data_IF_755580988299
#
_entry.id   IF_755580988299
#
_cell.length_a   1.000
_cell.length_b   1.000
_cell.length_c   1.000
_cell.angle_alpha   90.00
_cell.angle_beta   90.00
_cell.angle_gamma   90.00
#
_symmetry.space_group_name_H-M   'P 1'
#
loop_
_entity.id
_entity.type
_entity.pdbx_description
1 polymer ?
#
# COMPACT_ATOMS: atom_id res chain seq x y z
N UNK A 1 -0.64 16.69 8.29
CA UNK A 1 0.73 16.11 7.51
C UNK A 1 0.46 14.54 6.99
N UNK A 2 -0.32 13.75 8.33
CA UNK A 2 -0.39 12.16 7.88
C UNK A 2 -1.52 11.77 7.08
N UNK A 3 -2.38 12.76 6.88
CA UNK A 3 -3.32 12.60 5.44
C UNK A 3 -3.08 13.14 4.58
N UNK A 4 -2.40 13.73 4.52
CA UNK A 4 -2.01 13.80 2.85
C UNK A 4 -1.36 12.98 2.20
N UNK A 5 -0.50 12.52 3.20
CA UNK A 5 0.55 11.05 2.77
C UNK A 5 -0.13 9.60 2.13
N UNK A 6 -1.62 9.37 3.62
CA UNK A 6 -2.24 8.80 3.77
C UNK A 6 -2.98 8.98 2.04
N UNK A 7 -3.52 9.45 1.56
CA UNK A 7 -4.26 9.82 0.43
C UNK A 7 -3.86 9.74 -1.18
N UNK A 8 -2.24 10.43 -0.72
CA UNK A 8 -1.32 9.65 -1.87
C UNK A 8 -1.00 8.55 -2.19
N UNK A 9 -0.56 7.88 -0.63
CA UNK A 9 -0.66 6.18 -0.87
C UNK A 9 -1.57 5.57 -1.45
N UNK A 10 -2.96 5.73 -1.14
CA UNK A 10 -3.98 5.39 -1.36
C UNK A 10 -4.28 5.70 -2.80
N UNK A 11 -3.96 6.51 -3.37
CA UNK A 11 -4.43 6.92 -4.67
C UNK A 11 -3.13 6.63 -5.58
N UNK A 12 -1.93 6.46 -5.65
CA UNK A 12 -0.69 5.47 -6.28
C UNK A 12 -1.33 3.66 -5.96
N UNK A 13 -1.71 3.57 -5.01
CA UNK A 13 -2.29 2.10 -4.87
C UNK A 13 -3.69 2.05 -5.73
N UNK A 14 -4.61 2.78 -6.13
CA UNK A 14 -5.24 2.88 -6.71
C UNK A 14 -5.28 2.77 -8.40
N UNK A 15 -4.21 3.87 -8.93
CA UNK A 15 -3.31 4.18 -10.31
C UNK A 15 -2.44 2.93 -10.34
N UNK A 16 -1.49 2.11 -9.51
CA UNK A 16 -0.53 1.13 -9.74
C UNK A 16 -1.07 -0.28 -9.60
N UNK A 17 -2.61 -0.19 -8.89
CA UNK A 17 -3.34 -1.43 -9.51
C UNK A 17 -4.38 -1.63 -10.64
N UNK A 18 -4.43 -0.93 -11.45
CA UNK A 18 -5.08 -0.76 -12.47
C UNK A 18 -5.07 -1.82 -13.54
N UNK A 19 -3.26 -2.41 -13.72
CA UNK A 19 -2.93 -2.71 -14.48
C UNK A 19 -2.95 -4.44 -13.82
N UNK A 20 -2.28 -5.75 -14.01
CA UNK A 20 -2.07 -6.69 -14.05
C UNK A 20 -2.00 -7.42 -12.52
N UNK A 21 -0.60 -6.44 -12.07
CA UNK A 21 -0.17 -6.03 -10.87
C UNK A 21 -0.93 -5.45 -9.59
N UNK A 22 -1.66 -6.39 -8.39
CA UNK A 22 -1.85 -5.70 -7.41
C UNK A 22 -1.40 -5.94 -6.03
N UNK A 23 -0.84 -6.77 -6.31
CA UNK A 23 0.44 -7.03 -4.82
C UNK A 23 1.85 -6.08 -5.16
N UNK A 24 2.03 -5.80 -3.82
CA UNK A 24 3.17 -4.42 -4.18
C UNK A 24 3.87 -4.70 -2.58
N UNK A 25 5.53 -4.87 -2.56
CA UNK A 25 6.17 -4.74 -1.65
C UNK A 25 6.19 -3.15 -0.68
N UNK A 26 6.44 -3.35 0.30
CA UNK A 26 6.53 -2.17 0.93
C UNK A 26 7.57 -1.31 0.86
N UNK A 27 8.46 -2.01 -0.02
CA UNK A 27 9.55 -1.13 -0.57
C UNK A 27 9.31 -0.52 -1.77
N UNK A 28 8.42 -1.12 -2.75
CA UNK A 28 7.86 -0.33 -3.60
C UNK A 28 7.26 1.02 -3.16
N UNK A 29 6.23 0.77 -2.42
CA UNK A 29 5.54 1.70 -1.70
C UNK A 29 6.24 3.03 -1.35
N UNK A 30 7.17 2.55 -0.89
CA UNK A 30 7.78 3.78 -0.65
C UNK A 30 8.63 4.70 -1.72
N UNK A 31 9.26 3.75 -2.58
CA UNK A 31 10.19 4.35 -4.38
C UNK A 31 8.62 4.70 -4.42
N UNK A 32 7.63 5.01 -4.49
CA UNK A 32 6.65 5.75 -5.73
C UNK A 32 6.52 7.45 -4.94
N UNK A 33 6.98 7.11 -3.78
CA UNK A 33 6.93 9.06 -3.13
C UNK A 33 8.60 9.38 -2.37
N UNK A 34 9.34 9.33 -3.51
CA UNK A 34 10.87 9.21 -3.19
C UNK A 34 11.34 10.69 -2.51
N UNK A 35 10.28 12.10 -2.40
CA UNK A 35 10.51 13.16 -1.87
C UNK A 35 9.73 13.63 -0.62
N UNK A 36 9.35 12.25 -0.39
CA UNK A 36 8.74 12.17 1.16
C UNK A 36 9.15 11.02 2.13
N UNK A 37 9.12 11.51 3.29
CA UNK A 37 10.17 10.68 4.66
C UNK A 37 9.20 8.93 4.28
N UNK A 38 10.33 8.42 4.80
CA UNK A 38 10.38 6.84 4.29
C UNK A 38 9.06 6.29 5.59
N UNK A 39 9.27 6.65 6.77
CA UNK A 39 8.70 6.50 7.87
C UNK A 39 7.49 7.29 7.86
N UNK A 40 7.34 8.52 7.35
CA UNK A 40 5.83 9.08 7.33
C UNK A 40 5.17 8.27 6.23
N UNK A 41 5.56 7.30 4.78
CA UNK A 41 5.04 6.22 4.09
C UNK A 41 4.68 4.84 4.86
N UNK A 42 5.59 4.64 5.91
CA UNK A 42 5.32 2.85 6.04
C UNK A 42 4.53 3.07 7.56
N UNK A 43 4.17 4.17 8.77
CA UNK A 43 3.15 4.86 8.63
C UNK A 43 1.81 5.11 8.45
N UNK A 44 1.53 6.42 6.97
CA UNK A 44 0.52 5.69 6.39
C UNK A 44 0.19 4.92 5.65
N UNK A 45 0.82 3.68 5.44
CA UNK A 45 0.81 2.21 4.70
C UNK A 45 -0.05 1.52 6.46
N UNK A 46 0.74 1.53 7.44
CA UNK A 46 0.35 0.75 8.39
C UNK A 46 -1.37 1.18 8.42
N UNK A 47 -1.51 2.63 9.03
CA UNK A 47 -2.51 3.38 9.26
C UNK A 47 -3.95 2.70 7.97
N UNK A 48 -3.58 2.73 6.68
CA UNK A 48 -4.27 2.04 5.54
C UNK A 48 -4.63 0.42 5.92
N UNK A 49 -3.65 -0.50 6.68
CA UNK A 49 -3.93 -1.68 7.15
C UNK A 49 -4.80 -1.57 8.22
N UNK A 50 -4.74 -0.81 9.24
CA UNK A 50 -5.62 -0.46 10.15
C UNK A 50 -6.70 -0.50 10.08
N UNK A 51 -7.01 0.75 8.81
CA UNK A 51 -8.19 0.93 8.35
C UNK A 51 -8.67 0.11 7.42
N UNK A 52 -8.89 -1.45 7.37
CA UNK A 52 -8.92 -2.21 6.51
C UNK A 52 -8.92 -1.31 4.89
N UNK A 53 -7.69 -0.77 4.31
CA UNK A 53 -8.00 0.21 2.85
C UNK A 53 -7.25 -1.23 2.06
N UNK A 54 -5.72 -1.20 3.15
CA UNK A 54 -5.37 -2.37 2.51
C UNK A 54 -5.31 -3.52 3.04
N UNK A 55 -4.56 -4.41 2.72
CA UNK A 55 -4.59 -5.91 3.68
C UNK A 55 -3.19 -6.45 3.02
N UNK A 56 -2.24 -7.17 4.12
CA UNK A 56 -1.49 -8.08 3.77
C UNK A 56 -1.84 -8.98 3.00
N UNK A 57 -1.08 -9.72 2.28
CA UNK A 57 -0.76 -10.85 1.57
C UNK A 57 0.44 -11.56 1.80
N UNK A 58 0.55 -13.01 2.36
CA UNK A 58 2.09 -13.40 2.58
C UNK A 58 1.76 -14.90 1.38
N UNK A 59 2.93 -14.56 0.60
CA UNK A 59 2.99 -15.49 -0.36
C UNK A 59 4.38 -16.46 0.00
N UNK A 60 4.55 -17.22 0.43
CA UNK A 60 5.56 -18.16 1.08
C UNK A 60 6.66 -17.03 2.19
N UNK A 61 7.79 -16.63 1.86
CA UNK A 61 8.42 -15.93 2.90
C UNK A 61 8.35 -14.30 2.81
N UNK A 62 7.97 -13.77 1.70
CA UNK A 62 7.37 -12.41 1.26
C UNK A 62 6.36 -12.02 1.41
N UNK A 63 6.04 -10.73 1.78
CA UNK A 63 4.76 -9.94 2.34
C UNK A 63 4.55 -9.44 1.47
N UNK A 64 3.76 -9.11 0.63
CA UNK A 64 2.58 -7.74 -0.04
C UNK A 64 1.79 -7.15 0.78
N UNK A 65 1.54 -5.87 0.48
CA UNK A 65 0.41 -5.03 0.41
C UNK A 65 -0.03 -4.80 -0.60
N UNK A 66 -1.60 -5.12 -0.68
CA UNK A 66 -2.78 -4.86 -1.65
C UNK A 66 -4.22 -3.68 -1.25
N UNK A 67 -4.66 -3.51 -2.17
CA UNK A 67 -6.04 -2.86 -1.95
C UNK A 67 -7.12 -3.80 -1.30
N UNK A 68 -7.83 -3.81 -0.10
CA UNK A 68 -8.63 -4.61 0.40
C UNK A 68 -9.62 -5.07 -0.65
N UNK A 69 -10.12 -3.91 -1.87
CA UNK A 69 -10.90 -4.67 -2.93
C UNK A 69 -10.70 -6.02 -4.05
N UNK A 70 -8.85 -5.78 -4.07
CA UNK A 70 -8.35 -7.18 -4.87
C UNK A 70 -8.08 -8.21 -3.88
N UNK A 71 -8.06 -8.09 -2.77
CA UNK A 71 -8.23 -9.32 -2.10
C UNK A 71 -9.41 -10.73 -2.47
N UNK A 72 -8.39 -11.64 -2.40
CA UNK A 72 -9.37 -12.78 -2.82
C UNK A 72 -10.47 -13.08 -1.90
N UNK A 73 -11.58 -12.81 -2.14
CA UNK A 73 -13.15 -13.29 -0.69
C UNK A 73 -12.99 -14.80 -1.77
N UNK A 74 -12.93 -15.61 0.11
CA UNK A 74 -13.46 -17.18 0.51
C UNK A 74 -14.93 -17.16 -0.16
#
# INVERSE_FOLDING_TARGET
>A
MSDDIKTKVTELFREKSKGDKKMFYIRDVTKWLPNEDRHAIQNAVKELLDEEVLKYWSSGSSTYIMLAEYFPKE
#
